data_IF_909331486471
#
_entry.id   IF_909331486471
#
_cell.length_a   1.000
_cell.length_b   1.000
_cell.length_c   1.000
_cell.angle_alpha   90.00
_cell.angle_beta   90.00
_cell.angle_gamma   90.00
#
_symmetry.space_group_name_H-M   'P 1'
#
loop_
_entity.id
_entity.type
_entity.pdbx_description
1 polymer ?
#
# COMPACT_ATOMS: atom_id res chain seq x y z
N UNK A 1 -14.19 14.44 -18.89
CA UNK A 1 -12.89 13.90 -19.95
C UNK A 1 -11.82 13.03 -18.62
N UNK A 2 -12.00 11.70 -18.99
CA UNK A 2 -10.73 10.84 -18.51
C UNK A 2 -10.21 10.43 -19.20
N UNK A 3 -8.80 11.15 -19.17
CA UNK A 3 -7.53 10.73 -20.14
C UNK A 3 -7.12 9.17 -19.18
N UNK A 4 -7.04 8.61 -20.51
CA UNK A 4 -6.50 7.12 -20.73
C UNK A 4 -5.26 7.52 -20.52
N UNK A 5 -4.59 6.81 -19.41
CA UNK A 5 -3.12 6.46 -18.82
C UNK A 5 -2.70 5.05 -20.10
N UNK A 6 -1.44 5.40 -20.64
CA UNK A 6 -0.99 4.74 -21.94
C UNK A 6 -0.35 2.71 -21.35
N UNK A 7 -0.90 1.85 -21.99
CA UNK A 7 -0.15 1.34 -22.16
C UNK A 7 1.25 0.38 -22.46
N UNK A 8 2.25 0.87 -21.56
CA UNK A 8 3.44 0.91 -22.05
C UNK A 8 4.06 -0.54 -21.61
N UNK A 9 4.36 -1.96 -22.47
CA UNK A 9 4.90 -2.69 -23.18
C UNK A 9 5.49 -3.85 -21.68
N UNK A 10 4.73 -4.94 -21.55
CA UNK A 10 4.99 -5.68 -21.06
C UNK A 10 6.21 -6.64 -21.23
N UNK A 11 7.76 -6.76 -20.13
CA UNK A 11 8.24 -7.80 -20.02
C UNK A 11 7.95 -8.73 -19.65
N UNK A 12 7.83 -9.77 -19.84
CA UNK A 12 7.84 -11.30 -19.32
C UNK A 12 8.89 -11.63 -17.77
N UNK A 13 8.75 -11.52 -16.71
CA UNK A 13 9.54 -11.59 -15.78
C UNK A 13 9.98 -10.65 -14.74
N UNK A 14 9.23 -9.66 -15.07
CA UNK A 14 8.77 -8.60 -14.08
C UNK A 14 7.49 -8.86 -13.02
N UNK A 15 8.35 -9.60 -11.87
CA UNK A 15 7.33 -9.56 -10.44
C UNK A 15 7.03 -8.02 -9.95
N UNK A 16 6.05 -7.08 -10.84
CA UNK A 16 5.93 -5.65 -9.89
C UNK A 16 5.21 -6.62 -8.43
N UNK A 17 6.25 -6.07 -7.58
CA UNK A 17 5.59 -5.54 -6.29
C UNK A 17 4.40 -5.09 -6.20
N UNK A 18 3.39 -5.45 -6.19
CA UNK A 18 2.08 -4.89 -6.28
C UNK A 18 1.81 -3.68 -5.13
N UNK A 19 1.69 -2.63 -5.72
CA UNK A 19 2.43 -1.29 -4.76
C UNK A 19 0.75 -1.52 -4.03
N UNK A 20 0.77 -1.87 -2.97
CA UNK A 20 -0.68 -2.20 -2.39
C UNK A 20 -1.36 -0.39 -2.29
N UNK A 21 -2.37 0.03 -2.90
CA UNK A 21 -2.89 1.32 -2.91
C UNK A 21 -3.92 1.03 -2.00
N UNK A 22 -3.95 1.58 -0.62
CA UNK A 22 -5.01 1.77 0.15
C UNK A 22 -6.16 2.23 0.15
N UNK A 23 -6.29 3.14 -0.97
CA UNK A 23 -7.27 4.13 -1.56
C UNK A 23 -7.22 5.55 -0.92
N UNK A 24 -8.38 6.16 -1.11
CA UNK A 24 -7.78 7.65 -0.85
C UNK A 24 -8.34 7.97 0.60
N UNK A 25 -8.46 7.07 1.30
CA UNK A 25 -9.01 6.97 2.94
C UNK A 25 -8.19 7.06 4.39
N UNK A 26 -6.71 7.21 3.79
CA UNK A 26 -5.72 7.23 4.99
C UNK A 26 -5.20 8.48 5.15
N UNK A 27 -6.61 9.35 6.10
CA UNK A 27 -5.93 10.43 6.77
C UNK A 27 -4.77 10.30 7.65
N UNK A 28 -4.45 9.38 8.42
CA UNK A 28 -3.33 9.10 9.53
C UNK A 28 -2.46 7.77 8.96
N UNK A 29 -1.55 8.35 7.95
CA UNK A 29 0.04 8.18 7.67
C UNK A 29 0.99 8.30 8.23
N UNK A 30 2.20 8.05 8.38
CA UNK A 30 3.38 8.60 8.47
C UNK A 30 4.08 8.06 7.27
N UNK A 31 4.94 9.27 6.93
CA UNK A 31 6.01 8.90 5.76
C UNK A 31 7.25 9.23 6.17
N UNK A 32 7.98 7.70 5.59
CA UNK A 32 9.55 7.78 5.82
C UNK A 32 9.91 7.06 4.50
N UNK A 33 11.35 7.55 4.26
CA UNK A 33 12.06 6.48 3.54
C UNK A 33 12.80 5.35 4.25
N UNK A 34 12.91 4.06 3.48
CA UNK A 34 13.30 3.07 4.07
C UNK A 34 14.27 2.59 2.90
N UNK A 35 15.56 2.37 2.71
CA UNK A 35 16.57 1.87 1.48
C UNK A 35 16.48 3.18 0.81
N UNK A 36 16.24 4.30 0.76
CA UNK A 36 16.08 4.74 -0.43
C UNK A 36 14.57 5.11 -0.93
N UNK A 37 13.77 4.67 -0.31
CA UNK A 37 12.12 4.47 -1.16
C UNK A 37 11.81 5.17 -0.01
N UNK A 38 10.40 5.93 -0.63
CA UNK A 38 9.52 6.40 0.08
C UNK A 38 8.58 5.20 0.71
N UNK A 39 8.22 5.34 1.90
CA UNK A 39 6.66 4.69 2.20
C UNK A 39 6.41 5.59 3.12
N UNK A 40 4.61 4.83 2.87
CA UNK A 40 3.92 5.30 3.76
C UNK A 40 3.72 4.03 4.50
N UNK A 41 3.60 4.20 6.54
CA UNK A 41 3.23 3.81 7.53
C UNK A 41 1.94 3.96 7.80
N UNK A 42 1.29 2.47 7.57
CA UNK A 42 -0.29 2.81 8.17
C UNK A 42 -0.58 1.70 9.29
N UNK A 43 -1.11 2.01 9.71
CA UNK A 43 -2.00 1.28 10.83
C UNK A 43 -3.24 1.45 10.70
N UNK A 44 -4.14 0.21 10.34
CA UNK A 44 -5.69 -0.13 10.68
C UNK A 44 -6.23 -0.67 12.32
N UNK A 45 -7.06 -0.05 12.18
CA UNK A 45 -7.97 -0.80 13.69
C UNK A 45 -8.22 -1.92 12.55
N UNK A 46 -8.60 -2.88 13.72
CA UNK A 46 -9.51 -4.32 13.66
C UNK A 46 -10.70 -4.64 12.71
N UNK A 47 -10.93 -3.43 13.08
CA UNK A 47 -12.84 -3.32 12.20
C UNK A 47 -12.09 -2.80 10.84
N UNK A 48 -11.24 -1.68 10.51
CA UNK A 48 -10.87 -1.38 9.28
C UNK A 48 -9.99 -2.59 8.48
N UNK A 49 -9.24 -3.39 9.36
CA UNK A 49 -8.28 -4.56 8.97
C UNK A 49 -9.57 -5.54 8.37
N UNK A 50 -10.61 -5.77 8.87
CA UNK A 50 -11.34 -6.94 8.74
C UNK A 50 -12.40 -6.20 7.51
N UNK A 51 -12.68 -5.25 7.10
CA UNK A 51 -13.28 -4.53 5.95
C UNK A 51 -12.30 -4.50 4.59
N UNK A 52 -10.88 -4.53 4.65
CA UNK A 52 -10.12 -4.59 3.84
C UNK A 52 -10.58 -5.93 2.53
N UNK A 53 -10.56 -5.39 1.47
CA UNK A 53 -10.69 -6.11 0.39
C UNK A 53 -9.42 -6.85 -0.20
N UNK A 54 -8.55 -6.36 -0.31
CA UNK A 54 -6.78 -6.78 -0.37
C UNK A 54 -6.56 -6.81 1.05
N UNK A 55 -5.84 -7.38 1.45
CA UNK A 55 -4.50 -7.52 3.02
C UNK A 55 -3.00 -7.46 2.39
N UNK A 56 -2.21 -6.53 2.57
CA UNK A 56 -0.95 -6.71 2.23
C UNK A 56 -0.20 -7.75 2.88
N UNK A 57 0.81 -8.53 2.10
CA UNK A 57 1.10 -9.54 2.56
C UNK A 57 1.94 -9.73 3.73
N UNK A 58 2.55 -8.28 4.06
CA UNK A 58 4.04 -7.68 4.50
C UNK A 58 2.95 -6.91 5.83
N UNK A 59 2.01 -6.85 6.01
CA UNK A 59 1.45 -6.77 7.49
C UNK A 59 1.48 -7.41 8.50
N UNK A 60 1.90 -6.69 9.95
CA UNK A 60 2.26 -7.40 11.21
C UNK A 60 0.82 -6.33 11.95
N UNK A 61 0.44 -7.41 12.91
CA UNK A 61 0.04 -7.25 14.11
C UNK A 61 0.87 -6.09 14.83
N UNK A 62 -0.04 -5.14 15.85
CA UNK A 62 0.65 -4.29 16.99
C UNK A 62 -0.25 -4.51 17.90
N UNK A 63 -0.62 -3.86 18.83
CA UNK A 63 -1.45 -3.55 20.02
C UNK A 63 -2.50 -2.83 19.91
N UNK A 64 -2.27 -1.88 19.07
CA UNK A 64 -3.35 -1.00 18.28
C UNK A 64 -4.16 -1.16 16.90
N UNK A 65 -3.52 -2.30 16.09
CA UNK A 65 -4.45 -2.52 15.39
C UNK A 65 -3.21 -3.54 14.67
N UNK A 66 -3.35 -3.14 12.61
CA UNK A 66 -2.38 -4.00 12.05
C UNK A 66 -1.72 -2.90 11.14
N UNK A 67 -0.47 -2.94 10.86
CA UNK A 67 0.29 -1.79 10.35
C UNK A 67 0.91 -2.65 9.47
N UNK A 68 1.68 -1.50 8.25
CA UNK A 68 1.95 -2.36 6.83
C UNK A 68 3.07 -1.18 6.63
N UNK A 69 3.75 -1.76 6.24
CA UNK A 69 4.76 -0.21 5.34
C UNK A 69 4.40 -0.45 3.80
N UNK A 70 3.90 0.28 3.25
CA UNK A 70 3.47 0.59 2.00
C UNK A 70 4.35 1.42 0.96
N UNK A 71 5.02 1.01 0.17
CA UNK A 71 5.92 1.83 -0.95
C UNK A 71 4.82 2.76 -1.47
N UNK A 72 5.48 3.90 -1.75
CA UNK A 72 5.10 4.89 -2.25
C UNK A 72 5.15 5.07 -3.62
N UNK A 73 3.86 5.02 -4.29
CA UNK A 73 4.08 5.37 -6.39
C UNK A 73 4.91 6.31 -6.33
#
# INVERSE_FOLDING_TARGET
>A
MVRNLGVRGRRPGETFLRVFDPGHGIEKSARWRINGYEVRLVIWSPDEWADLQERPIDAQFHPSGVWCALRAK
#
